data_IF_842622321879
#
_entry.id   IF_842622321879
#
_cell.length_a   1.000
_cell.length_b   1.000
_cell.length_c   1.000
_cell.angle_alpha   90.00
_cell.angle_beta   90.00
_cell.angle_gamma   90.00
#
_symmetry.space_group_name_H-M   'P 1'
#
loop_
_entity.id
_entity.type
_entity.pdbx_description
1 polymer ?
#
# COMPACT_ATOMS: atom_id res chain seq x y z
N UNK A 1 1.76 5.74 -39.37
CA UNK A 1 1.67 6.63 -38.32
C UNK A 1 1.89 5.99 -36.75
N UNK A 2 3.28 6.51 -36.28
CA UNK A 2 4.01 6.09 -35.70
C UNK A 2 3.43 5.99 -34.32
N UNK A 3 3.27 5.05 -33.63
CA UNK A 3 2.56 5.12 -32.22
C UNK A 3 3.58 4.90 -31.19
N UNK A 4 3.20 6.35 -31.04
CA UNK A 4 4.29 7.19 -29.15
C UNK A 4 4.32 6.23 -28.37
N UNK A 5 5.00 5.45 -28.06
CA UNK A 5 5.64 4.92 -26.73
C UNK A 5 5.37 5.73 -25.65
N UNK A 6 4.85 5.56 -24.97
CA UNK A 6 4.34 6.50 -23.52
C UNK A 6 5.64 6.08 -22.74
N UNK A 7 6.82 6.36 -22.38
CA UNK A 7 7.57 6.90 -21.82
C UNK A 7 7.22 6.53 -20.59
N UNK A 8 6.18 6.20 -19.65
CA UNK A 8 5.73 5.68 -18.42
C UNK A 8 7.12 5.63 -17.50
N UNK A 9 6.99 6.39 -16.64
CA UNK A 9 9.08 6.20 -15.50
C UNK A 9 8.93 5.00 -15.26
N UNK A 10 9.83 4.04 -15.51
CA UNK A 10 9.80 2.54 -14.83
C UNK A 10 9.87 2.51 -13.27
N UNK A 11 8.20 1.87 -12.74
CA UNK A 11 8.07 1.99 -11.25
C UNK A 11 9.15 1.21 -10.43
N UNK A 12 9.14 1.39 -9.32
CA UNK A 12 10.00 1.36 -8.51
C UNK A 12 9.69 -0.08 -7.76
N UNK A 13 10.10 -1.46 -7.72
CA UNK A 13 10.01 -2.67 -7.41
C UNK A 13 9.29 -2.40 -5.98
N UNK A 14 8.19 -2.95 -5.37
CA UNK A 14 7.69 -3.01 -3.83
C UNK A 14 8.39 -2.97 -3.17
N UNK A 15 9.70 -4.12 -2.84
CA UNK A 15 10.76 -4.69 -1.81
C UNK A 15 11.99 -3.06 -1.52
N UNK A 16 11.75 -2.31 -2.55
CA UNK A 16 12.56 -1.51 -2.83
C UNK A 16 11.89 -0.10 -2.17
N UNK A 17 10.66 -0.08 -2.21
CA UNK A 17 9.57 1.03 -1.87
C UNK A 17 9.49 0.87 -0.43
N UNK A 18 9.40 -0.48 -0.10
CA UNK A 18 9.30 -0.96 1.63
C UNK A 18 10.56 -0.80 2.31
N UNK A 19 11.75 -1.51 1.52
CA UNK A 19 12.69 -0.63 2.17
C UNK A 19 13.46 0.51 2.69
N UNK A 20 12.94 1.52 1.84
CA UNK A 20 13.35 2.83 1.38
C UNK A 20 12.28 3.27 3.17
N UNK A 21 11.20 2.53 3.18
CA UNK A 21 10.20 3.31 4.14
C UNK A 21 10.60 3.00 5.38
N UNK A 22 10.77 1.68 5.71
CA UNK A 22 11.78 1.12 7.12
C UNK A 22 12.94 1.66 7.16
N UNK A 23 13.72 2.03 6.28
CA UNK A 23 14.71 2.95 6.88
C UNK A 23 14.95 4.31 7.07
N UNK A 24 13.46 5.09 6.84
CA UNK A 24 12.86 6.01 6.72
C UNK A 24 12.65 6.05 8.45
N UNK A 25 11.66 5.45 8.66
CA UNK A 25 11.01 4.98 9.95
C UNK A 25 11.05 3.45 10.22
N UNK A 26 12.31 3.15 11.02
CA UNK A 26 12.24 1.54 11.23
C UNK A 26 11.35 1.21 12.13
N UNK A 27 10.47 0.06 11.26
CA UNK A 27 9.40 -0.51 12.33
C UNK A 27 9.73 -1.46 13.59
N UNK A 28 10.74 -1.02 13.87
CA UNK A 28 11.24 -1.71 15.46
C UNK A 28 11.18 -0.58 16.64
N UNK A 29 10.50 0.51 16.12
CA UNK A 29 10.52 1.50 16.76
C UNK A 29 8.80 2.31 17.21
N UNK A 30 8.71 1.05 16.33
CA UNK A 30 6.37 0.90 16.97
C UNK A 30 6.26 0.15 18.35
N UNK A 31 5.46 0.05 19.01
CA UNK A 31 5.28 0.06 20.17
C UNK A 31 4.75 -1.52 20.35
N UNK A 32 4.70 -2.42 21.12
CA UNK A 32 4.47 -3.54 20.36
C UNK A 32 3.42 -4.22 20.62
N UNK A 33 2.29 -3.17 20.83
CA UNK A 33 0.98 -3.17 20.83
C UNK A 33 0.34 -3.07 19.18
N UNK A 34 1.15 -2.36 18.28
CA UNK A 34 1.13 -1.49 17.34
C UNK A 34 0.93 -2.71 15.77
N UNK A 35 0.63 -2.91 14.90
CA UNK A 35 0.34 -3.40 13.62
C UNK A 35 1.01 -2.46 12.36
N UNK A 36 2.27 -2.48 12.09
CA UNK A 36 2.83 -1.81 11.37
C UNK A 36 4.03 -2.62 10.07
N UNK A 37 4.20 -2.16 9.03
CA UNK A 37 5.28 -2.53 7.90
C UNK A 37 3.93 -3.05 6.60
N UNK A 38 4.22 -4.01 6.04
CA UNK A 38 3.87 -4.35 4.95
C UNK A 38 2.45 -5.08 5.17
N UNK A 39 1.13 -4.56 5.41
CA UNK A 39 0.05 -5.47 6.07
C UNK A 39 -0.91 -6.36 4.72
N UNK A 40 -0.33 -6.06 3.60
CA UNK A 40 -1.19 -6.65 2.49
C UNK A 40 -0.05 -6.82 1.63
N UNK A 41 0.68 -7.25 1.05
CA UNK A 41 1.28 -8.07 0.31
C UNK A 41 0.67 -8.42 -1.89
N UNK A 42 0.81 -8.00 -2.38
CA UNK A 42 -0.07 -8.75 -3.81
C UNK A 42 0.73 -10.08 -3.97
N UNK A 43 -0.64 -10.90 -5.04
CA UNK A 43 0.10 -11.77 -4.86
C UNK A 43 1.58 -12.41 -6.16
N UNK A 44 1.37 -10.86 -7.29
CA UNK A 44 2.30 -11.00 -7.90
C UNK A 44 3.02 -9.47 -8.12
N UNK A 45 4.15 -9.88 -8.14
CA UNK A 45 5.65 -8.75 -8.45
C UNK A 45 4.83 -7.88 -8.32
N UNK A 46 5.07 -6.31 -7.71
CA UNK A 46 4.23 -5.04 -8.38
C UNK A 46 5.66 -3.97 -8.64
N UNK A 47 5.54 -3.04 -9.62
CA UNK A 47 6.52 -2.04 -9.73
C UNK A 47 5.16 -1.09 -9.02
N UNK A 48 5.54 -0.26 -8.60
CA UNK A 48 5.31 1.51 -7.87
C UNK A 48 5.50 2.61 -8.39
N UNK A 49 4.71 3.57 -8.95
CA UNK A 49 4.48 4.10 -9.35
C UNK A 49 4.07 5.47 -9.02
N UNK A 50 2.79 5.12 -8.29
CA UNK A 50 1.74 6.08 -7.69
C UNK A 50 1.59 5.29 -6.41
N UNK A 51 2.09 6.60 -5.59
CA UNK A 51 1.65 6.33 -3.65
C UNK A 51 0.64 7.71 -2.91
N UNK A 52 -0.47 6.60 -2.89
CA UNK A 52 -1.09 7.19 -2.00
C UNK A 52 -0.91 7.24 0.10
N UNK A 53 -1.01 8.72 0.02
CA UNK A 53 -0.17 9.08 1.91
C UNK A 53 -2.01 8.91 2.37
N UNK A 54 -2.02 8.70 3.23
CA UNK A 54 -3.97 8.68 4.31
C UNK A 54 -3.19 8.54 5.99
N UNK A 55 -4.38 9.01 6.62
CA UNK A 55 -4.51 8.99 7.77
C UNK A 55 -4.95 7.64 8.01
N UNK A 56 -6.29 7.65 7.47
CA UNK A 56 -7.37 6.66 7.37
C UNK A 56 -7.81 6.15 6.25
N UNK A 57 -7.63 4.76 5.73
CA UNK A 57 -8.25 3.92 4.73
C UNK A 57 -9.83 3.89 4.95
N UNK A 58 -10.71 4.74 4.58
CA UNK A 58 -12.04 4.75 5.14
C UNK A 58 -12.36 4.41 3.00
N UNK A 59 -13.72 3.90 3.26
CA UNK A 59 -14.10 3.95 1.74
C UNK A 59 -14.02 4.58 0.67
N UNK A 60 -14.36 5.95 1.17
CA UNK A 60 -13.54 7.18 0.35
C UNK A 60 -12.57 7.23 -0.39
N UNK A 61 -11.30 6.88 0.66
CA UNK A 61 -10.26 7.09 0.61
C UNK A 61 -10.16 5.89 -0.67
N UNK A 62 -10.27 4.56 -0.44
CA UNK A 62 -10.18 3.31 -1.28
C UNK A 62 -10.57 3.85 -2.33
N UNK A 63 -11.87 4.36 -2.66
CA UNK A 63 -12.36 5.04 -3.70
C UNK A 63 -11.76 5.78 -4.82
N UNK A 64 -11.02 6.83 -3.59
CA UNK A 64 -9.73 7.61 -4.40
C UNK A 64 -8.38 6.81 -4.84
N UNK A 65 -7.94 6.37 -4.41
CA UNK A 65 -6.86 5.64 -4.51
C UNK A 65 -7.55 4.60 -5.53
N UNK A 66 -8.42 3.86 -6.12
CA UNK A 66 -9.23 3.48 -7.45
C UNK A 66 -8.61 4.32 -7.98
N UNK A 67 -9.58 5.66 -8.21
CA UNK A 67 -9.79 6.65 -9.38
C UNK A 67 -8.47 7.41 -9.65
N UNK A 68 -7.36 7.65 -8.94
CA UNK A 68 -6.37 7.76 -9.04
C UNK A 68 -5.14 6.65 -9.25
N UNK A 69 -5.61 5.65 -9.37
CA UNK A 69 -4.72 4.19 -10.19
C UNK A 69 -3.39 4.57 -8.89
N UNK A 70 -3.43 4.09 -7.95
CA UNK A 70 -2.60 4.19 -7.45
C UNK A 70 -1.97 2.81 -7.19
N UNK A 71 -1.03 2.56 -7.13
CA UNK A 71 -0.11 0.94 -6.70
C UNK A 71 -0.22 0.83 -5.33
N UNK A 72 0.24 1.57 -4.42
CA UNK A 72 0.23 1.29 -3.15
C UNK A 72 -0.69 2.41 -2.21
N UNK A 73 -0.84 2.27 -0.83
CA UNK A 73 -1.22 2.96 0.09
C UNK A 73 -0.30 2.74 1.18
N UNK A 74 -0.08 3.86 1.64
CA UNK A 74 0.39 3.89 3.17
C UNK A 74 -0.40 4.74 3.87
N UNK A 75 -0.84 4.28 5.59
CA UNK A 75 -2.30 4.42 6.11
C UNK A 75 -1.41 4.94 7.04
N UNK A 76 -1.83 5.87 8.41
CA UNK A 76 -1.00 5.98 9.63
C UNK A 76 -1.61 5.14 10.48
N UNK A 77 -2.76 4.75 10.44
CA UNK A 77 -3.66 4.28 11.37
C UNK A 77 -3.86 2.73 10.57
N UNK A 78 -3.48 1.71 11.15
CA UNK A 78 -3.38 0.39 9.81
C UNK A 78 -4.68 -0.26 9.97
N UNK A 79 -5.06 -0.80 8.83
CA UNK A 79 -6.41 -0.74 8.45
C UNK A 79 -6.28 -2.27 8.97
N UNK A 80 -5.37 -3.30 9.12
CA UNK A 80 -6.05 -4.17 10.00
C UNK A 80 -4.69 -4.04 11.06
N UNK A 81 -5.89 -3.93 12.02
CA UNK A 81 -5.28 -3.19 13.44
C UNK A 81 -5.62 -4.42 14.53
N UNK A 82 -6.36 -5.53 14.34
CA UNK A 82 -6.30 -6.63 15.08
C UNK A 82 -6.37 -8.11 13.92
N UNK A 83 -5.87 -9.13 14.81
CA UNK A 83 -6.10 -10.66 13.86
C UNK A 83 -7.40 -10.72 13.08
N UNK A 84 -7.70 -10.86 11.85
CA UNK A 84 -8.72 -11.04 11.20
C UNK A 84 -8.85 -12.69 11.41
N UNK A 85 -10.42 -13.38 11.64
CA UNK A 85 -10.39 -14.15 11.73
C UNK A 85 -11.18 -15.28 10.51
N UNK A 86 -12.00 -14.21 9.59
CA UNK A 86 -12.27 -14.75 8.60
C UNK A 86 -11.93 -13.39 7.65
N UNK A 87 -11.85 -13.33 6.28
CA UNK A 87 -12.33 -12.75 5.16
C UNK A 87 -13.00 -13.73 4.27
N UNK A 88 -13.98 -13.01 3.39
CA UNK A 88 -14.80 -13.37 2.67
C UNK A 88 -15.52 -12.25 1.83
N UNK A 89 -15.90 -13.13 0.57
CA UNK A 89 -16.59 -11.11 -0.73
C UNK A 89 -17.33 -10.80 0.41
N UNK A 90 -17.70 -10.88 1.32
CA UNK A 90 -19.05 -10.29 1.65
C UNK A 90 -18.71 -9.37 2.63
N UNK A 91 -17.98 -9.75 3.81
CA UNK A 91 -16.72 -9.25 4.42
C UNK A 91 -15.69 -9.41 4.98
N UNK A 92 -14.68 -8.92 5.71
CA UNK A 92 -13.07 -8.59 6.24
C UNK A 92 -13.19 -8.26 7.42
N UNK A 93 -13.72 -7.10 7.64
CA UNK A 93 -14.30 -6.28 9.05
C UNK A 93 -15.38 -6.44 9.53
#
# INVERSE_FOLDING_TARGET
MSSTMSNKPRGIPLENVVGALNNFADVKLAASWDNVGLLIEPSEPKSISHILLTNDLTERVMKEAIDLNCDLIVSYHPPIFAPLKSITTRTWK
#
